data_IF_638215366175
#
_entry.id   IF_638215366175
#
_cell.length_a   1.000
_cell.length_b   1.000
_cell.length_c   1.000
_cell.angle_alpha   90.00
_cell.angle_beta   90.00
_cell.angle_gamma   90.00
#
_symmetry.space_group_name_H-M   'P 1'
#
loop_
_entity.id
_entity.type
_entity.pdbx_description
1 polymer ?
#
# COMPACT_ATOMS: atom_id res chain seq x y z
N UNK A 1 36.10 -9.28 -21.20
CA UNK A 1 35.48 -8.13 -19.58
C UNK A 1 36.94 -7.19 -19.45
N UNK A 2 36.45 -5.70 -19.86
CA UNK A 2 35.79 -5.38 -18.61
C UNK A 2 35.06 -4.34 -18.88
N UNK A 3 33.71 -3.88 -18.58
CA UNK A 3 33.04 -3.77 -17.25
C UNK A 3 31.72 -3.63 -17.14
N UNK A 4 31.05 -4.18 -16.24
CA UNK A 4 29.59 -4.01 -16.14
C UNK A 4 29.20 -2.01 -16.38
N UNK A 5 28.23 -2.00 -17.09
CA UNK A 5 27.34 -0.28 -16.76
C UNK A 5 27.07 -0.52 -15.87
N UNK A 6 27.21 0.23 -15.03
CA UNK A 6 26.36 0.86 -13.82
C UNK A 6 25.53 0.03 -13.53
N UNK A 7 25.39 -0.98 -12.22
CA UNK A 7 24.76 -1.05 -10.99
C UNK A 7 24.79 -0.17 -10.26
N UNK A 8 24.12 1.21 -10.06
CA UNK A 8 24.12 2.54 -9.01
C UNK A 8 24.57 3.58 -9.31
N UNK A 9 23.81 4.07 -10.19
CA UNK A 9 24.14 5.13 -10.82
C UNK A 9 23.31 6.29 -11.32
N UNK A 10 21.56 5.95 -10.56
CA UNK A 10 20.74 6.68 -11.03
C UNK A 10 20.46 7.07 -9.90
N UNK A 11 19.93 8.89 -9.75
CA UNK A 11 19.71 9.34 -8.52
C UNK A 11 17.98 8.69 -8.09
N UNK A 12 17.65 7.30 -7.36
CA UNK A 12 16.82 6.78 -6.98
C UNK A 12 16.05 6.69 -6.52
N UNK A 13 15.12 8.14 -6.66
CA UNK A 13 14.73 8.25 -5.11
C UNK A 13 12.77 7.88 -5.91
N UNK A 14 13.15 6.98 -6.78
CA UNK A 14 11.99 6.44 -7.22
C UNK A 14 11.30 5.15 -6.54
N UNK A 15 12.93 4.50 -6.48
CA UNK A 15 12.95 3.06 -5.50
C UNK A 15 12.58 2.73 -4.31
N UNK A 16 12.30 3.71 -4.09
CA UNK A 16 11.30 4.17 -2.63
C UNK A 16 10.00 3.56 -2.63
N UNK A 17 9.32 3.67 -3.59
CA UNK A 17 7.71 3.31 -4.06
C UNK A 17 7.60 2.32 -5.18
N UNK A 18 9.10 1.99 -5.94
CA UNK A 18 9.34 0.85 -7.02
C UNK A 18 9.87 -0.14 -6.80
N UNK A 19 10.08 -1.59 -7.03
CA UNK A 19 11.12 -2.58 -6.89
C UNK A 19 11.22 -2.94 -8.57
N UNK A 20 12.29 -2.51 -8.66
CA UNK A 20 13.35 -2.86 -10.09
C UNK A 20 13.04 -4.58 -10.35
N UNK A 21 12.52 -5.28 -11.31
CA UNK A 21 12.59 -6.36 -11.78
C UNK A 21 13.67 -6.19 -12.44
N UNK A 22 14.61 -7.28 -12.94
CA UNK A 22 15.39 -7.89 -13.81
C UNK A 22 15.24 -7.89 -15.41
N UNK A 23 14.03 -7.57 -15.68
CA UNK A 23 13.68 -7.43 -16.93
C UNK A 23 13.63 -5.85 -17.25
N UNK A 24 13.75 -4.70 -16.09
CA UNK A 24 13.76 -3.34 -16.30
C UNK A 24 12.03 -3.10 -16.15
N UNK A 25 11.36 -4.09 -15.04
CA UNK A 25 10.12 -3.59 -15.13
C UNK A 25 10.18 -2.66 -13.30
N UNK A 26 9.29 -1.90 -13.49
CA UNK A 26 9.12 -1.11 -12.23
C UNK A 26 7.42 -1.69 -11.50
N UNK A 27 7.82 -2.06 -10.56
CA UNK A 27 6.85 -2.62 -9.90
C UNK A 27 6.02 -2.16 -8.32
N UNK A 28 5.26 -1.55 -8.25
CA UNK A 28 5.03 -0.40 -7.43
C UNK A 28 4.90 -1.29 -6.15
N UNK A 29 5.30 -0.80 -4.61
CA UNK A 29 5.28 -1.62 -3.72
C UNK A 29 4.19 -1.19 -3.10
N UNK A 30 3.28 -1.29 -3.27
CA UNK A 30 1.51 -1.37 -2.60
C UNK A 30 0.91 -2.97 -3.03
N UNK A 31 -0.11 -2.93 -1.38
CA UNK A 31 -0.68 -3.59 -1.19
C UNK A 31 -2.15 -3.66 -1.39
N UNK A 32 -2.92 -3.89 -2.28
CA UNK A 32 -4.41 -3.26 -2.09
C UNK A 32 -5.22 -4.44 -1.31
N UNK A 33 -5.72 -3.80 -0.50
CA UNK A 33 -6.95 -4.71 0.19
C UNK A 33 -8.56 -4.19 -0.12
N UNK A 34 -9.25 -5.46 -0.10
CA UNK A 34 -10.95 -4.88 -0.22
C UNK A 34 -11.32 -6.41 0.07
N UNK A 35 -12.28 -6.19 0.94
CA UNK A 35 -13.21 -7.28 1.85
C UNK A 35 -13.78 -7.79 0.65
N UNK A 36 -14.13 -6.90 -0.73
CA UNK A 36 -15.23 -7.27 -1.76
C UNK A 36 -14.11 -7.27 -3.21
N UNK A 37 -14.95 -8.10 -3.78
CA UNK A 37 -13.55 -8.13 -5.58
C UNK A 37 -13.95 -7.31 -6.52
N UNK A 38 -15.05 -6.14 -6.16
CA UNK A 38 -15.68 -5.50 -7.29
C UNK A 38 -13.79 -4.31 -7.51
N UNK A 39 -14.00 -3.89 -6.79
CA UNK A 39 -12.86 -2.67 -6.60
C UNK A 39 -11.63 -3.51 -7.52
N UNK A 40 -10.66 -4.32 -6.66
CA UNK A 40 -9.76 -5.11 -7.15
C UNK A 40 -9.74 -5.50 -8.90
N UNK A 41 -10.73 -6.28 -9.42
CA UNK A 41 -11.25 -6.43 -10.04
C UNK A 41 -11.02 -5.61 -11.16
N UNK A 42 -11.28 -4.48 -11.11
CA UNK A 42 -11.25 -3.48 -11.63
C UNK A 42 -9.81 -2.80 -12.42
N UNK A 43 -8.93 -2.71 -10.99
CA UNK A 43 -7.71 -2.83 -11.20
C UNK A 43 -6.63 -4.03 -12.07
N UNK A 44 -7.63 -4.88 -11.79
CA UNK A 44 -6.77 -6.05 -12.62
C UNK A 44 -7.47 -6.12 -13.99
N UNK A 45 -8.31 -5.87 -14.33
CA UNK A 45 -8.55 -5.35 -15.67
C UNK A 45 -8.23 -4.13 -16.30
N UNK A 46 -7.87 -2.99 -15.79
CA UNK A 46 -7.99 -1.53 -16.00
C UNK A 46 -6.66 -1.32 -16.95
N UNK A 47 -6.45 -0.31 -17.11
CA UNK A 47 -5.07 -0.19 -17.84
C UNK A 47 -3.25 -0.38 -17.20
N UNK A 48 -3.59 -0.42 -15.90
CA UNK A 48 -2.41 -0.68 -15.46
C UNK A 48 -2.16 -1.88 -15.12
N UNK A 49 -3.34 -3.04 -15.28
CA UNK A 49 -3.40 -4.54 -14.89
C UNK A 49 -1.66 -5.44 -14.95
N UNK A 50 -0.99 -4.84 -16.01
CA UNK A 50 0.42 -5.38 -15.80
C UNK A 50 1.26 -4.76 -15.07
N UNK A 51 0.98 -3.95 -14.09
CA UNK A 51 1.95 -2.77 -13.03
C UNK A 51 2.04 -3.86 -11.95
N UNK A 52 0.78 -4.41 -11.78
CA UNK A 52 0.81 -4.94 -10.27
C UNK A 52 0.89 -6.35 -10.49
N UNK A 53 1.83 -6.88 -9.23
CA UNK A 53 1.66 -8.53 -9.28
C UNK A 53 -0.01 -8.74 -8.44
N UNK A 54 -0.18 -10.11 -9.09
CA UNK A 54 -1.25 -10.13 -8.60
C UNK A 54 -1.42 -10.82 -7.28
N UNK A 55 -0.09 -10.88 -6.56
CA UNK A 55 -0.03 -11.01 -4.98
C UNK A 55 -0.27 -10.05 -3.75
N UNK A 56 -0.12 -9.02 -4.94
CA UNK A 56 -0.42 -7.47 -3.95
C UNK A 56 -1.86 -7.43 -3.93
N UNK A 57 -2.92 -7.96 -4.50
CA UNK A 57 -4.24 -7.67 -4.55
C UNK A 57 -5.08 -8.31 -3.98
N UNK A 58 -5.26 -8.25 -2.52
CA UNK A 58 -5.71 -9.07 -2.35
C UNK A 58 -7.55 -8.60 -1.81
N UNK A 59 -8.21 -10.20 -2.34
CA UNK A 59 -9.25 -9.67 -2.33
C UNK A 59 -10.40 -10.70 -0.97
N UNK A 60 -11.52 -10.17 -0.44
CA UNK A 60 -12.33 -11.16 0.16
C UNK A 60 -13.03 -11.76 -0.45
N UNK A 61 -14.03 -12.57 0.03
CA UNK A 61 -15.42 -13.09 -0.58
C UNK A 61 -16.94 -12.01 0.30
N UNK A 62 -16.67 -11.47 1.02
CA UNK A 62 -17.99 -10.62 1.71
C UNK A 62 -17.53 -9.76 1.98
N UNK A 63 -18.04 -8.68 1.78
CA UNK A 63 -18.32 -7.15 2.55
C UNK A 63 -18.81 -6.85 3.57
N UNK A 64 -17.84 -5.73 4.12
CA UNK A 64 -18.24 -5.14 5.35
C UNK A 64 -19.28 -4.73 5.34
N UNK A 65 -20.65 -4.37 4.15
CA UNK A 65 -21.35 -3.69 4.18
C UNK A 65 -21.87 -2.62 4.86
N UNK A 66 -20.38 -0.98 4.65
CA UNK A 66 -20.77 -0.17 5.64
C UNK A 66 -20.46 -0.18 7.23
N UNK A 67 -20.18 -1.71 7.24
CA UNK A 67 -20.82 -1.89 9.07
C UNK A 67 -18.98 -1.88 9.37
N UNK A 68 -18.41 -0.90 10.40
CA UNK A 68 -17.24 -0.79 11.04
C UNK A 68 -16.80 -2.60 12.00
N UNK A 69 -18.10 -3.08 12.76
CA UNK A 69 -17.50 -4.27 13.45
C UNK A 69 -17.23 -5.33 12.32
N UNK A 70 -18.51 -5.37 11.49
CA UNK A 70 -18.06 -5.95 10.60
C UNK A 70 -16.30 -6.43 10.22
N UNK A 71 -16.01 -5.51 9.77
CA UNK A 71 -14.92 -4.72 9.23
C UNK A 71 -13.91 -5.23 10.14
N UNK A 72 -13.88 -5.07 11.41
CA UNK A 72 -12.88 -4.96 12.47
C UNK A 72 -12.89 -6.14 13.21
N UNK A 73 -13.81 -6.95 13.51
CA UNK A 73 -14.25 -8.48 14.64
C UNK A 73 -14.59 -9.61 13.71
N UNK A 74 -15.10 -9.13 13.07
CA UNK A 74 -15.30 -10.89 12.18
C UNK A 74 -14.83 -11.01 11.04
N UNK A 75 -15.55 -10.56 9.59
CA UNK A 75 -14.65 -10.85 8.19
C UNK A 75 -13.36 -10.08 8.15
N UNK A 76 -12.81 -8.88 8.41
CA UNK A 76 -11.63 -8.46 8.86
C UNK A 76 -10.49 -9.26 9.42
N UNK A 77 -10.83 -10.01 10.87
CA UNK A 77 -10.23 -10.76 11.34
C UNK A 77 -9.52 -12.35 10.35
N UNK A 78 -10.69 -12.33 9.71
CA UNK A 78 -9.68 -13.76 8.49
C UNK A 78 -8.91 -13.33 7.57
N UNK A 79 -8.96 -12.03 6.92
CA UNK A 79 -8.31 -11.54 6.00
C UNK A 79 -7.38 -10.71 6.17
N UNK A 80 -7.04 -10.47 7.54
CA UNK A 80 -5.97 -9.52 8.17
C UNK A 80 -4.75 -10.76 8.32
N UNK A 81 -4.65 -11.72 8.24
CA UNK A 81 -2.82 -12.64 8.31
C UNK A 81 -2.69 -12.87 7.06
N UNK A 82 -3.54 -13.45 6.07
CA UNK A 82 -3.02 -13.17 4.69
C UNK A 82 -1.84 -11.62 4.23
N UNK A 83 -3.09 -10.73 4.46
CA UNK A 83 -2.23 -9.02 4.31
C UNK A 83 -1.15 -9.10 4.65
N UNK A 84 -0.73 -9.59 6.07
CA UNK A 84 0.50 -9.21 6.88
C UNK A 84 1.24 -9.85 6.28
N UNK A 85 1.24 -11.23 5.65
CA UNK A 85 2.20 -12.10 5.14
C UNK A 85 2.13 -11.58 3.87
N UNK A 86 1.54 -10.76 2.64
CA UNK A 86 1.85 -9.74 1.73
C UNK A 86 2.84 -9.37 2.14
N UNK A 87 2.26 -7.92 3.26
CA UNK A 87 3.08 -6.59 3.76
C UNK A 87 4.66 -7.47 3.88
N UNK A 88 4.32 -8.27 4.66
CA UNK A 88 6.09 -9.19 5.43
C UNK A 88 7.03 -9.26 4.04
N UNK A 89 6.31 -10.13 3.08
CA UNK A 89 6.85 -10.23 1.88
C UNK A 89 7.34 -9.44 1.50
N UNK A 90 6.86 -7.80 0.96
CA UNK A 90 7.35 -6.36 0.83
C UNK A 90 8.48 -6.07 1.52
N UNK A 91 8.12 -6.05 2.66
CA UNK A 91 9.04 -5.55 3.88
C UNK A 91 10.69 -6.44 3.65
N UNK A 92 10.45 -7.71 3.01
CA UNK A 92 11.51 -8.82 3.26
C UNK A 92 12.34 -7.90 1.84
N UNK A 93 12.03 -7.67 0.87
CA UNK A 93 12.25 -6.98 -0.44
C UNK A 93 13.00 -5.89 -0.12
N UNK A 94 12.77 -4.93 1.27
CA UNK A 94 13.38 -4.04 1.11
C UNK A 94 14.60 -3.52 2.34
N UNK A 95 15.65 -3.09 1.83
CA UNK A 95 16.60 -2.93 2.52
C UNK A 95 16.63 -1.98 3.75
N UNK A 96 15.91 -1.92 4.31
CA UNK A 96 15.86 -0.53 5.25
C UNK A 96 13.94 0.32 4.86
N UNK A 97 13.42 -0.56 5.77
CA UNK A 97 11.68 0.07 5.79
C UNK A 97 11.32 1.11 6.31
N UNK A 98 11.04 2.66 5.96
CA UNK A 98 10.84 3.38 6.35
C UNK A 98 9.47 3.63 7.47
N UNK A 99 8.26 2.90 6.83
CA UNK A 99 7.16 3.33 7.06
C UNK A 99 6.29 2.77 6.19
N UNK A 100 5.16 2.54 6.67
CA UNK A 100 3.38 2.07 5.72
C UNK A 100 3.19 3.83 5.45
N UNK A 101 2.59 3.63 4.51
CA UNK A 101 1.24 4.85 4.23
C UNK A 101 -0.11 4.08 4.13
N UNK A 102 -1.18 4.21 4.79
CA UNK A 102 -2.10 3.64 4.96
C UNK A 102 -3.13 4.60 4.28
N UNK A 103 -4.01 4.72 3.11
CA UNK A 103 -5.05 4.92 2.24
C UNK A 103 -6.17 4.67 2.30
N UNK A 104 -6.89 4.85 2.90
CA UNK A 104 -8.89 3.77 3.37
C UNK A 104 -9.84 5.35 3.95
N UNK A 105 -11.05 5.09 4.08
CA UNK A 105 -12.19 5.46 3.95
C UNK A 105 -12.73 5.64 5.16
N UNK A 106 -13.14 7.00 6.18
CA UNK A 106 -13.48 6.77 7.13
C UNK A 106 -15.21 6.29 7.17
N UNK A 107 -15.90 6.17 5.61
CA UNK A 107 -17.13 6.17 5.57
C UNK A 107 -17.75 5.12 5.13
N UNK A 108 -16.28 4.07 5.27
CA UNK A 108 -16.62 2.49 4.70
C UNK A 108 -16.08 1.46 5.59
N UNK A 109 -17.07 0.24 5.53
CA UNK A 109 -17.24 -0.76 6.74
C UNK A 109 -15.41 -1.76 6.50
N UNK A 110 -14.86 -1.85 5.78
CA UNK A 110 -13.74 -2.13 5.52
C UNK A 110 -12.33 -0.95 5.83
N UNK A 111 -12.68 0.24 4.97
CA UNK A 111 -12.11 1.59 5.09
C UNK A 111 -11.94 1.88 6.52
N UNK A 112 -12.54 1.97 7.49
CA UNK A 112 -12.72 2.34 8.48
C UNK A 112 -12.23 1.03 9.73
N UNK A 113 -12.94 0.19 9.90
CA UNK A 113 -13.26 -1.26 10.91
C UNK A 113 -11.51 -2.06 10.29
N UNK A 114 -11.31 -2.80 9.07
CA UNK A 114 -10.37 -3.52 8.47
C UNK A 114 -8.90 -2.63 8.64
N UNK A 115 -8.99 -1.16 8.76
CA UNK A 115 -7.68 -0.78 8.31
C UNK A 115 -7.33 0.03 10.35
N UNK A 116 -8.08 0.29 11.16
CA UNK A 116 -7.54 0.22 12.16
C UNK A 116 -7.10 -1.79 13.14
N UNK A 117 -8.33 -2.38 12.27
CA UNK A 117 -7.29 -4.09 12.86
C UNK A 117 -6.09 -4.15 12.25
N UNK A 118 -5.83 -3.53 10.91
CA UNK A 118 -4.40 -3.48 10.46
C UNK A 118 -3.31 -2.88 11.16
N UNK A 119 -4.09 -1.59 11.17
CA UNK A 119 -2.86 -0.46 12.16
C UNK A 119 -2.29 -1.18 13.37
N UNK A 120 -3.29 -1.99 14.31
CA UNK A 120 -3.20 -2.46 15.42
C UNK A 120 -1.67 -3.77 15.24
N UNK A 121 -2.02 -4.35 13.89
CA UNK A 121 -1.40 -5.67 14.09
C UNK A 121 0.45 -4.83 13.68
N UNK A 122 0.06 -4.07 12.90
CA UNK A 122 1.31 -3.56 11.88
C UNK A 122 2.19 -2.95 13.03
N UNK A 123 1.42 -2.18 14.11
CA UNK A 123 2.21 -1.69 15.52
C UNK A 123 2.60 -2.92 16.32
N UNK A 124 1.98 -4.05 16.28
CA UNK A 124 2.63 -4.85 17.02
C UNK A 124 4.14 -5.43 16.33
N UNK A 125 3.96 -5.26 15.14
CA UNK A 125 4.89 -6.18 14.44
C UNK A 125 5.84 -5.13 13.86
N UNK A 126 5.69 -3.95 13.74
CA UNK A 126 6.59 -2.87 13.12
C UNK A 126 6.41 -1.72 13.93
N UNK A 127 6.15 -1.34 15.41
CA UNK A 127 6.50 -0.84 16.39
C UNK A 127 7.11 0.42 15.98
N UNK A 128 8.58 0.40 15.36
CA UNK A 128 9.40 0.97 15.24
C UNK A 128 9.16 2.10 14.07
N UNK A 129 8.86 1.68 13.37
CA UNK A 129 8.22 2.13 12.13
C UNK A 129 7.52 3.28 12.15
N UNK A 130 7.51 4.05 11.36
CA UNK A 130 5.93 5.32 11.02
C UNK A 130 4.82 4.89 10.11
N UNK A 131 3.81 5.03 10.32
CA UNK A 131 2.99 4.90 10.20
C UNK A 131 2.37 6.45 9.69
N UNK A 132 2.08 6.57 8.55
CA UNK A 132 0.78 7.52 8.33
C UNK A 132 -0.31 7.62 7.52
N UNK A 133 -1.56 7.98 7.83
CA UNK A 133 -2.42 7.59 7.59
C UNK A 133 -3.20 8.60 6.77
N UNK A 134 -4.24 8.47 5.21
CA UNK A 134 -4.42 9.42 4.38
C UNK A 134 -5.87 8.31 4.55
N UNK A 135 -6.82 9.67 5.47
CA UNK A 135 -8.06 8.95 5.19
C UNK A 135 -9.22 10.26 4.97
N UNK A 136 -9.97 9.20 3.86
CA UNK A 136 -10.54 9.99 3.18
C UNK A 136 -12.26 10.16 3.94
N UNK A 137 -12.18 11.54 4.67
CA UNK A 137 -13.47 12.16 4.98
C UNK A 137 -14.96 12.06 4.34
N UNK A 138 -15.52 11.46 4.25
CA UNK A 138 -16.85 11.14 3.63
C UNK A 138 -17.52 12.52 3.23
N UNK A 139 -18.26 12.96 2.53
CA UNK A 139 -19.12 14.11 2.16
C UNK A 139 -20.52 13.82 1.55
N UNK A 140 -21.30 14.15 1.74
CA UNK A 140 -22.77 14.08 1.49
C UNK A 140 -23.21 13.78 -0.17
N UNK A 141 -22.15 14.29 -0.79
CA UNK A 141 -22.12 14.02 -2.46
C UNK A 141 -21.38 13.26 -3.32
N UNK A 142 -20.40 12.93 -2.35
CA UNK A 142 -19.52 11.67 -2.79
C UNK A 142 -19.76 10.29 -1.77
N UNK A 143 -20.84 9.79 -2.54
CA UNK A 143 -21.12 8.07 -2.28
C UNK A 143 -20.26 7.39 -3.24
N UNK A 144 -19.01 7.29 -2.97
CA UNK A 144 -18.42 6.17 -3.90
C UNK A 144 -17.40 5.19 -3.25
N UNK A 145 -17.42 4.07 -2.97
CA UNK A 145 -16.26 2.97 -2.53
C UNK A 145 -15.26 3.41 -2.37
N UNK A 146 -14.59 3.05 -0.79
CA UNK A 146 -14.30 1.78 -0.03
C UNK A 146 -12.43 1.59 -0.84
N UNK A 147 -11.38 2.14 -0.99
CA UNK A 147 -10.24 1.48 -1.25
C UNK A 147 -9.30 1.39 0.07
N UNK A 148 -8.85 0.55 0.21
CA UNK A 148 -7.71 0.53 1.11
C UNK A 148 -6.37 0.11 0.60
N UNK A 149 -5.44 1.41 0.01
CA UNK A 149 -4.14 0.93 -0.68
C UNK A 149 -3.34 1.03 0.56
N UNK A 150 -2.34 -0.18 0.74
CA UNK A 150 -1.24 0.16 1.78
C UNK A 150 -0.30 0.26 0.71
N UNK A 151 0.50 1.29 0.70
CA UNK A 151 1.78 1.52 0.07
C UNK A 151 2.75 1.76 1.15
N UNK A 152 3.85 0.55 0.86
CA UNK A 152 4.88 0.25 1.87
C UNK A 152 5.94 1.99 1.63
N UNK A 153 6.51 2.73 2.21
CA UNK A 153 6.97 3.98 2.20
C UNK A 153 8.87 3.02 2.31
N UNK A 154 9.83 3.55 1.75
CA UNK A 154 11.05 3.05 1.79
C UNK A 154 11.88 4.72 1.36
N UNK A 155 12.64 4.69 2.79
CA UNK A 155 13.77 5.65 2.22
C UNK A 155 15.57 5.29 2.74
N UNK A 156 16.45 6.40 2.21
CA UNK A 156 17.97 5.77 2.09
C UNK A 156 18.55 4.76 2.89
N UNK A 157 19.61 3.75 2.85
CA UNK A 157 20.69 3.99 2.45
C UNK A 157 21.03 5.38 3.02
N UNK A 158 21.91 5.06 4.49
CA UNK A 158 22.84 6.51 5.26
C UNK A 158 23.79 6.85 4.21
N UNK A 159 23.59 8.09 3.63
CA UNK A 159 24.82 8.53 3.11
C UNK A 159 24.82 10.30 4.05
N UNK A 160 25.83 10.09 4.45
CA UNK A 160 26.18 11.30 6.01
C UNK A 160 26.01 12.19 4.48
N UNK A 161 25.16 13.42 4.65
CA UNK A 161 24.93 14.48 4.31
C UNK A 161 24.09 15.40 4.55
N UNK A 162 24.30 16.69 4.03
CA UNK A 162 23.28 18.17 5.19
C UNK A 162 21.63 17.78 4.72
N UNK A 163 20.62 17.93 5.92
CA UNK A 163 18.80 18.05 5.14
C UNK A 163 18.68 19.41 4.68
N UNK A 164 17.90 18.82 3.09
CA UNK A 164 16.73 19.60 2.53
C UNK A 164 15.97 18.95 2.58
N UNK A 165 14.64 19.52 2.21
CA UNK A 165 12.82 19.05 2.19
C UNK A 165 13.03 18.98 0.71
N UNK A 166 12.05 17.60 0.28
CA UNK A 166 11.46 17.58 -0.26
C UNK A 166 10.14 17.28 -0.57
N UNK A 167 9.03 17.86 -0.49
CA UNK A 167 8.40 18.23 -1.59
C UNK A 167 7.44 16.91 -1.64
N UNK A 168 6.21 17.15 -1.26
CA UNK A 168 5.02 16.36 -1.41
C UNK A 168 4.09 15.81 -2.74
N UNK A 169 4.58 14.70 -3.54
CA UNK A 169 3.96 14.78 -4.86
C UNK A 169 2.68 13.39 -4.28
N UNK A 170 1.76 14.52 -4.95
CA UNK A 170 0.59 13.49 -4.49
C UNK A 170 0.01 12.68 -5.83
N UNK A 171 -0.07 11.56 -5.80
CA UNK A 171 -1.11 10.52 -6.66
C UNK A 171 -2.46 11.34 -6.70
N UNK A 172 -2.55 12.17 -7.15
CA UNK A 172 -4.21 13.33 -7.62
C UNK A 172 -4.86 11.73 -8.14
N UNK A 173 -5.78 11.15 -8.13
CA UNK A 173 -6.39 10.12 -8.94
C UNK A 173 -7.52 11.35 -9.34
N UNK A 174 -6.61 11.67 -10.73
CA UNK A 174 -8.47 12.53 -11.50
C UNK A 174 -8.90 11.07 -11.80
N UNK A 175 -10.19 10.76 -11.03
CA UNK A 175 -10.96 10.08 -12.24
C UNK A 175 -12.60 10.98 -12.00
N UNK A 176 -12.65 11.29 -13.56
CA UNK A 176 -13.92 11.97 -13.44
C UNK A 176 -14.93 10.99 -13.86
#
# INVERSE_FOLDING_TARGET
>A
MPSDKSVGCGDDSFNTFFSETGAGKHVPRAVFVDLEPTVVDEVRTGTYRQLFHPEQLVTGKEDAANNYARGHYTIGKEIVDLVLDRIRKLADQCTGLQGFLIFHSFGGGTGSGFASLLMERLTADYGKKSKLQFAVYPAPQVRRKNILALVGLQHRQSVPGPRHKCDQYWFRSDYR
#
